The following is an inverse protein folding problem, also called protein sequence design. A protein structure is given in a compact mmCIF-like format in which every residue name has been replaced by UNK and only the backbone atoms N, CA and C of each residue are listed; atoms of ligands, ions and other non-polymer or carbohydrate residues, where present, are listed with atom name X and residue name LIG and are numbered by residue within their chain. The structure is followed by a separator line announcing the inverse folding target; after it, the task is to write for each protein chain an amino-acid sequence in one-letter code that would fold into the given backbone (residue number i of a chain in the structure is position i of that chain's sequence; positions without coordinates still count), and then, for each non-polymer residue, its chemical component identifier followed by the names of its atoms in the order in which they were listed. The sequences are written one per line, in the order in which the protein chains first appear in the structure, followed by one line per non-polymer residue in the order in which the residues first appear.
data_IF_465256507837
#
_entry.id   IF_465256507837
#
_cell.length_a   1.000
_cell.length_b   1.000
_cell.length_c   1.000
_cell.angle_alpha   90.00
_cell.angle_beta   90.00
_cell.angle_gamma   90.00
#
_symmetry.space_group_name_H-M   'P 1'
#
loop_
_entity.id
_entity.type
_entity.pdbx_description
1 polymer ?
#
# COMPACT_ATOMS: atom_id res chain seq x y z
N UNK A 1 9.00 -10.53 5.30
CA UNK A 1 8.46 -10.14 6.95
C UNK A 1 7.27 -9.66 7.31
N UNK A 2 6.37 -10.32 7.56
CA UNK A 2 5.16 -10.51 7.71
C UNK A 2 4.91 -9.13 8.81
N UNK A 3 5.66 -8.86 9.78
CA UNK A 3 5.48 -7.67 10.67
C UNK A 3 6.09 -6.78 10.21
N UNK A 4 6.86 -6.83 9.63
CA UNK A 4 7.21 -5.60 8.50
C UNK A 4 6.32 -4.61 7.79
N UNK A 5 5.17 -5.38 7.42
CA UNK A 5 4.01 -5.10 6.21
C UNK A 5 3.13 -4.20 7.27
N UNK A 6 2.81 -5.12 8.51
CA UNK A 6 1.79 -4.44 9.42
C UNK A 6 2.40 -3.23 9.92
N UNK A 7 3.63 -3.23 10.50
CA UNK A 7 3.92 -2.34 10.85
C UNK A 7 3.71 -0.77 10.27
N UNK A 8 3.98 -1.23 9.13
CA UNK A 8 4.21 0.16 8.00
C UNK A 8 2.57 0.49 8.08
N UNK A 9 1.54 -0.51 7.91
CA UNK A 9 0.64 -0.41 7.59
C UNK A 9 -0.19 0.94 9.29
N UNK A 10 0.38 0.04 10.58
CA UNK A 10 0.17 1.21 11.54
C UNK A 10 0.47 2.25 11.62
N UNK A 11 1.83 2.31 10.83
CA UNK A 11 2.19 3.81 11.00
C UNK A 11 1.97 4.14 10.17
N UNK A 12 1.56 4.22 8.86
CA UNK A 12 0.84 4.90 8.08
C UNK A 12 -1.19 5.37 8.74
N UNK A 13 -1.47 4.55 9.08
CA UNK A 13 -2.61 4.82 9.69
C UNK A 13 -2.54 6.22 10.70
N UNK A 14 -0.97 5.34 11.77
CA UNK A 14 -0.86 6.66 12.76
C UNK A 14 -0.68 7.97 12.22
N UNK A 15 0.21 8.02 11.62
CA UNK A 15 -0.08 9.26 10.47
C UNK A 15 -0.81 10.12 10.20
N UNK A 16 -2.06 9.23 9.02
CA UNK A 16 -3.35 9.70 9.15
C UNK A 16 -3.97 10.18 9.90
N UNK A 17 -4.03 9.75 10.91
CA UNK A 17 -4.85 10.08 12.53
C UNK A 17 -4.07 11.65 13.35
N UNK A 18 -3.13 12.05 13.09
CA UNK A 18 -1.96 12.44 13.46
C UNK A 18 -2.29 13.91 12.32
N UNK A 19 -2.65 13.85 11.48
CA UNK A 19 -2.75 14.91 10.53
C UNK A 19 -3.97 14.95 10.73
N UNK A 20 -5.02 14.11 10.65
CA UNK A 20 -6.66 14.77 11.03
C UNK A 20 -6.62 15.79 12.36
N UNK A 21 -5.86 14.89 13.47
CA UNK A 21 -6.24 16.19 14.57
C UNK A 21 -5.51 17.19 14.78
N UNK A 22 -4.63 17.32 14.01
CA UNK A 22 -4.18 18.67 13.78
C UNK A 22 -5.57 19.63 13.15
N UNK A 23 -6.40 19.20 12.38
CA UNK A 23 -7.35 20.00 11.84
C UNK A 23 -8.84 19.82 12.58
N UNK A 24 -9.14 19.08 13.20
CA UNK A 24 -10.42 18.40 14.17
C UNK A 24 -9.41 18.15 15.47
N UNK A 25 -9.34 19.36 16.07
CA UNK A 25 -8.83 19.16 17.58
C UNK A 25 -10.18 18.44 18.35
N UNK A 26 -11.44 18.93 18.02
CA UNK A 26 -12.51 18.69 19.41
C UNK A 26 -13.27 17.25 18.85
N UNK A 27 -12.63 16.41 17.99
CA UNK A 27 -13.26 14.87 17.64
C UNK A 27 -12.61 13.98 18.97
N UNK A 28 -12.85 12.90 19.39
CA UNK A 28 -12.71 11.82 20.37
C UNK A 28 -11.68 11.40 19.43
N UNK A 29 -10.64 11.27 19.95
CA UNK A 29 -9.25 10.44 19.62
C UNK A 29 -9.72 8.97 18.95
N UNK A 30 -9.27 9.12 18.02
CA UNK A 30 -9.89 7.75 17.72
C UNK A 30 -8.61 6.91 17.51
N UNK A 31 -9.15 5.41 17.58
CA UNK A 31 -8.24 4.31 17.56
C UNK A 31 -7.54 3.61 16.24
N UNK A 32 -6.77 2.98 16.64
CA UNK A 32 -6.42 1.82 15.25
C UNK A 32 -6.68 0.71 15.43
N UNK A 33 -7.84 0.19 14.74
CA UNK A 33 -8.52 -1.07 15.10
C UNK A 33 -7.73 -2.14 13.89
N UNK A 34 -7.32 -2.90 14.51
CA UNK A 34 -6.52 -4.29 13.89
C UNK A 34 -7.00 -5.81 14.37
N UNK A 35 -7.68 -5.97 13.33
CA UNK A 35 -8.07 -7.56 12.90
C UNK A 35 -7.94 -8.47 12.31
N UNK A 36 -8.17 -10.16 12.58
CA UNK A 36 -8.26 -11.15 11.08
C UNK A 36 -9.11 -11.77 11.24
N UNK A 37 -9.77 -11.90 9.67
CA UNK A 37 -10.57 -12.81 9.73
C UNK A 37 -10.54 -13.35 8.15
N UNK A 38 -10.81 -14.40 8.28
CA UNK A 38 -10.23 -15.26 6.69
C UNK A 38 -9.04 -15.27 6.35
N UNK A 39 -7.87 -15.35 7.27
CA UNK A 39 -7.02 -15.26 6.46
C UNK A 39 -6.93 -13.58 5.79
N UNK A 40 -7.28 -12.96 6.24
CA UNK A 40 -6.91 -11.50 5.75
C UNK A 40 -6.52 -10.97 7.30
N UNK A 41 -5.56 -9.90 6.93
CA UNK A 41 -4.89 -8.65 8.16
C UNK A 41 -5.67 -7.58 7.95
N UNK A 42 -7.06 -6.83 8.57
CA UNK A 42 -6.95 -5.41 8.62
C UNK A 42 -6.58 -4.45 9.61
N UNK A 43 -6.06 -3.42 8.94
CA UNK A 43 -6.28 -2.10 9.54
C UNK A 43 -6.86 -0.84 9.51
N UNK A 44 -7.63 -0.34 10.36
CA UNK A 44 -8.58 0.37 9.94
C UNK A 44 -8.33 1.70 10.74
N UNK A 45 -8.69 2.54 10.13
CA UNK A 45 -8.65 4.30 11.15
C UNK A 45 -9.17 4.81 10.57
N UNK A 46 -9.81 6.00 11.18
CA UNK A 46 -10.52 7.40 11.36
C UNK A 46 -9.83 8.31 10.51
N UNK A 47 -8.43 8.62 10.44
CA UNK A 47 -7.59 9.75 9.92
C UNK A 47 -8.16 10.53 8.80
N UNK A 48 -6.81 11.42 8.20
CA UNK A 48 -7.33 12.09 6.84
C UNK A 48 -7.80 11.53 5.99
N UNK A 49 -7.15 10.30 5.86
CA UNK A 49 -7.44 9.33 4.15
C UNK A 49 -6.74 9.94 3.63
N UNK A 50 -6.90 9.67 2.38
CA UNK A 50 -6.41 9.88 0.97
C UNK A 50 -7.19 10.20 -0.13
N UNK A 51 -6.94 11.52 -0.97
CA UNK A 51 -7.49 11.46 -2.38
C UNK A 51 -7.30 11.02 -3.37
N UNK A 52 -7.88 10.88 -4.24
CA UNK A 52 -7.03 9.94 -5.83
C UNK A 52 -5.04 10.15 -5.76
N UNK A 53 -5.19 11.55 -5.99
CA UNK A 53 -3.78 11.84 -6.42
C UNK A 53 -2.70 11.40 -4.79
N UNK A 54 -3.03 11.54 -3.88
CA UNK A 54 -2.61 10.85 -2.56
C UNK A 54 -2.27 9.52 -2.78
N UNK A 55 -3.13 8.79 -3.22
CA UNK A 55 -3.49 7.60 -3.44
C UNK A 55 -2.16 6.83 -4.23
N UNK A 56 -2.30 7.43 -5.59
CA UNK A 56 -1.12 7.28 -6.62
C UNK A 56 0.11 7.61 -6.12
N UNK A 57 0.48 8.53 -5.11
CA UNK A 57 1.81 8.47 -4.40
C UNK A 57 2.12 7.63 -3.69
N UNK A 58 1.19 7.30 -2.71
CA UNK A 58 1.20 6.24 -1.74
C UNK A 58 1.77 5.18 -2.53
N UNK A 59 1.02 4.82 -3.87
CA UNK A 59 1.33 3.77 -4.65
C UNK A 59 2.71 3.25 -4.97
N UNK A 60 3.28 4.80 -5.15
CA UNK A 60 5.20 5.11 -5.32
C UNK A 60 5.90 4.20 -3.68
N UNK A 61 5.46 4.68 -3.11
CA UNK A 61 6.25 5.10 -1.84
C UNK A 61 5.96 3.70 -0.84
N UNK A 62 4.76 3.38 -0.57
CA UNK A 62 4.16 2.41 0.05
C UNK A 62 4.25 1.00 -0.13
N UNK A 63 5.23 0.52 -1.46
CA UNK A 63 5.38 -0.63 -1.58
C UNK A 63 7.41 -0.58 -1.75
N UNK A 64 7.65 0.19 -0.95
CA UNK A 64 8.89 0.84 -1.54
C UNK A 64 10.29 0.36 -1.09
N UNK A 65 11.01 0.85 -2.16
CA UNK A 65 12.33 1.40 -1.82
C UNK A 65 12.48 2.80 -2.21
N UNK A 66 13.37 3.53 -1.28
CA UNK A 66 13.54 4.92 -1.51
C UNK A 66 14.34 5.17 -2.54
N UNK A 67 14.14 4.43 -3.52
CA UNK A 67 14.24 4.32 -5.21
C UNK A 67 14.04 3.64 -6.07
N UNK A 68 11.99 4.25 -6.55
CA UNK A 68 11.37 3.39 -7.21
C UNK A 68 11.82 2.50 -8.44
N UNK A 69 12.55 3.29 -9.14
CA UNK A 69 13.65 3.47 -10.47
C UNK A 69 14.82 2.36 -10.82
N UNK A 70 15.26 1.73 -9.50
CA UNK A 70 15.91 0.86 -8.95
C UNK A 70 15.69 -0.42 -10.02
N UNK A 71 16.66 -1.43 -10.62
CA UNK A 71 16.29 -2.68 -11.48
C UNK A 71 16.04 -3.41 -10.19
N UNK A 72 15.07 -4.01 -10.49
CA UNK A 72 14.63 -5.34 -9.34
C UNK A 72 15.32 -6.47 -9.61
N UNK A 73 16.67 -6.26 -8.70
CA UNK A 73 17.48 -7.59 -9.07
C UNK A 73 16.55 -8.41 -8.27
N UNK A 74 18.06 -9.74 -8.01
CA UNK A 74 17.63 -11.16 -6.80
C UNK A 74 17.41 -10.25 -5.47
N UNK A 75 18.03 -9.24 -5.04
CA UNK A 75 17.48 -8.52 -4.38
C UNK A 75 16.77 -7.83 -4.00
N UNK A 76 15.83 -7.32 -4.90
CA UNK A 76 14.37 -6.29 -5.05
C UNK A 76 13.50 -7.38 -4.83
N UNK A 77 13.88 -8.64 -4.72
CA UNK A 77 13.15 -10.11 -4.74
C UNK A 77 12.84 -9.76 -3.44
N UNK A 78 13.58 -9.92 -2.63
CA UNK A 78 13.67 -9.87 -1.05
C UNK A 78 12.67 -8.66 0.10
N UNK A 79 13.22 -7.03 -1.40
CA UNK A 79 12.19 -6.11 -0.54
C UNK A 79 10.66 -6.25 -1.01
N UNK A 80 10.32 -7.03 -1.84
CA UNK A 80 8.73 -7.20 -2.48
C UNK A 80 8.57 -8.59 -1.58
N UNK A 81 9.31 -9.26 -0.52
CA UNK A 81 9.35 -10.17 -0.05
C UNK A 81 8.01 -10.37 1.13
N UNK A 82 8.36 -8.89 1.78
CA UNK A 82 7.22 -8.39 2.65
C UNK A 82 5.80 -7.89 1.91
N UNK A 83 5.72 -8.07 0.55
CA UNK A 83 4.20 -7.46 -0.44
C UNK A 83 4.49 -9.50 0.01
N UNK A 84 5.16 -10.25 -0.15
CA UNK A 84 4.89 -11.95 -0.36
C UNK A 84 4.49 -13.08 0.38
N UNK A 85 3.76 -12.19 1.56
CA UNK A 85 3.29 -12.39 2.65
C UNK A 85 1.27 -12.15 1.96
N UNK A 86 1.16 -11.84 1.46
CA UNK A 86 -0.35 -11.51 1.25
C UNK A 86 -0.42 -11.63 -0.34
N UNK A 87 -1.51 -12.28 -0.61
CA UNK A 87 -2.02 -12.39 -2.55
C UNK A 87 -2.09 -11.16 -2.61
N UNK A 88 -2.95 -10.25 -2.15
CA UNK A 88 -3.09 -8.76 -2.39
C UNK A 88 -3.21 -7.82 -1.18
N UNK A 89 -2.84 -6.57 -1.70
CA UNK A 89 -2.91 -5.70 -0.87
C UNK A 89 -4.03 -4.75 -1.21
N UNK A 90 -4.91 -3.98 -0.50
CA UNK A 90 -6.09 -3.31 -0.71
C UNK A 90 -6.51 -2.44 0.16
N UNK A 91 -5.83 -1.09 -0.53
CA UNK A 91 -6.27 -0.16 0.63
C UNK A 91 -7.48 0.87 -0.37
N UNK A 92 -8.48 0.77 1.21
CA UNK A 92 -9.66 1.36 0.80
C UNK A 92 -9.50 2.55 1.36
N UNK A 93 -9.58 4.21 1.51
CA UNK A 93 -9.28 5.12 2.12
C UNK A 93 -10.57 6.49 1.12
N UNK A 94 -10.91 7.30 2.15
CA UNK A 94 -11.78 8.43 1.80
C UNK A 94 -11.14 9.95 2.48
N UNK A 95 -11.14 10.81 1.45
CA UNK A 95 -9.65 12.03 2.53
C UNK A 95 -11.30 12.56 2.79
N UNK A 96 -10.90 13.30 4.05
CA UNK A 96 -11.84 14.49 4.67
C UNK A 96 -12.65 15.84 3.72
N UNK A 97 -13.88 15.76 3.72
CA UNK A 97 -14.38 17.05 2.50
C UNK A 97 -13.96 16.48 1.32
N UNK A 98 -13.34 14.85 0.82
CA UNK A 98 -14.17 14.61 -0.52
C UNK A 98 -15.41 13.70 -0.55
N UNK A 99 -16.31 13.70 -1.39
CA UNK A 99 -17.15 13.21 -1.44
C UNK A 99 -16.64 11.35 -2.31
N UNK A 100 -15.74 11.36 -3.03
CA UNK A 100 -15.36 9.91 -3.51
C UNK A 100 -14.44 8.63 -2.26
N UNK A 101 -14.64 7.73 -2.21
CA UNK A 101 -14.37 6.76 -1.65
C UNK A 101 -12.90 6.41 -2.82
N UNK A 102 -11.62 5.83 -2.65
CA UNK A 102 -10.88 5.58 -3.51
C UNK A 102 -10.01 3.96 -3.31
N UNK A 103 -9.89 3.29 -4.05
CA UNK A 103 -9.61 1.79 -3.94
C UNK A 103 -8.31 1.91 -4.73
N UNK A 104 -7.68 1.29 -3.93
CA UNK A 104 -6.14 0.88 -4.65
C UNK A 104 -5.71 -0.71 -4.36
N UNK A 105 -6.26 -1.71 -5.42
CA UNK A 105 -5.77 -2.61 -5.04
C UNK A 105 -4.52 -3.36 -6.03
N UNK A 106 -3.22 -3.86 -5.39
CA UNK A 106 -2.00 -4.12 -5.99
C UNK A 106 -2.06 -5.99 -5.73
N UNK A 107 -1.96 -6.28 -6.67
CA UNK A 107 -1.54 -8.13 -7.27
C UNK A 107 -0.16 -8.01 -6.99
N UNK A 108 0.18 -8.68 -5.80
CA UNK A 108 1.07 -9.28 -5.15
C UNK A 108 1.73 -10.51 -5.67
N UNK A 109 0.73 -11.18 -5.62
CA UNK A 109 0.70 -13.05 -6.55
C UNK A 109 1.29 -12.88 -7.64
N UNK A 110 0.68 -12.20 -8.42
CA UNK A 110 0.89 -11.86 -10.17
C UNK A 110 2.19 -10.76 -10.15
N UNK A 111 2.54 -10.05 -9.62
CA UNK A 111 3.30 -9.12 -9.84
C UNK A 111 4.65 -10.39 -9.31
N UNK A 112 5.02 -10.86 -8.48
CA UNK A 112 5.68 -12.21 -8.32
C UNK A 112 6.18 -13.21 -9.21
N UNK A 113 4.66 -13.69 -9.96
CA UNK A 113 5.00 -14.19 -11.09
C UNK A 113 5.83 -13.94 -11.88
N UNK A 114 5.38 -12.40 -12.78
CA UNK A 114 6.11 -11.90 -13.95
C UNK A 114 7.60 -11.47 -13.42
N UNK A 115 7.98 -11.53 -12.29
CA UNK A 115 9.12 -10.89 -11.28
C UNK A 115 9.70 -12.25 -11.68
N UNK A 116 9.52 -13.23 -11.16
CA UNK A 116 10.26 -15.11 -11.97
C UNK A 116 10.31 -15.24 -13.67
N UNK A 117 9.01 -14.34 -14.25
CA UNK A 117 9.21 -14.54 -15.72
C UNK A 117 10.45 -14.15 -16.29
N UNK A 118 10.61 -12.77 -15.91
CA UNK A 118 11.67 -11.80 -16.56
C UNK A 118 13.30 -12.74 -16.01
N UNK A 119 13.00 -12.89 -14.78
CA UNK A 119 14.48 -13.79 -14.12
C UNK A 119 14.81 -14.62 -15.04
N UNK A 120 13.82 -15.53 -15.73
CA UNK A 120 14.03 -16.89 -16.55
C UNK A 120 14.36 -16.11 -17.80
N UNK A 121 13.95 -15.03 -18.63
CA UNK A 121 14.04 -14.51 -19.69
C UNK A 121 15.55 -13.03 -19.99
N UNK A 122 16.44 -13.14 -18.26
CA UNK A 122 17.14 -12.17 -18.25
C UNK A 122 16.78 -10.66 -18.39
N UNK A 123 15.78 -10.72 -18.32
CA UNK A 123 14.99 -9.14 -18.13
C UNK A 123 14.74 -8.46 -16.50
N UNK A 124 15.68 -7.26 -17.09
CA UNK A 124 15.62 -6.46 -15.88
C UNK A 124 14.98 -5.43 -15.33
N UNK A 125 13.67 -5.17 -15.39
CA UNK A 125 12.44 -4.58 -14.45
C UNK A 125 12.97 -3.71 -13.87
N UNK A 126 12.08 -2.58 -14.03
CA UNK A 126 12.15 -1.31 -12.82
C UNK A 126 10.85 -2.19 -11.66
N UNK A 127 11.19 -1.49 -10.59
CA UNK A 127 10.28 -2.13 -9.45
C UNK A 127 8.96 -0.48 -9.79
N UNK A 128 9.34 0.42 -10.30
CA UNK A 128 8.24 1.28 -10.89
C UNK A 128 7.24 0.95 -11.32
N UNK A 129 8.39 -0.05 -12.96
CA UNK A 129 6.86 -0.69 -13.93
C UNK A 129 6.71 -1.90 -13.29
N UNK A 130 6.88 -2.60 -12.46
CA UNK A 130 6.05 -3.34 -11.59
C UNK A 130 4.89 -3.38 -11.29
N UNK A 131 5.24 -2.19 -10.27
CA UNK A 131 4.07 -1.77 -9.33
C UNK A 131 3.21 -1.16 -10.40
N UNK A 132 3.05 -0.43 -11.30
CA UNK A 132 2.50 0.30 -12.05
C UNK A 132 1.53 -0.59 -12.91
N UNK A 133 2.06 -1.71 -13.06
CA UNK A 133 1.53 -3.39 -14.31
C UNK A 133 0.74 -3.80 -12.70
N UNK A 134 0.69 -3.75 -11.94
CA UNK A 134 -0.10 -4.73 -11.23
C UNK A 134 -1.48 -3.93 -9.87
N UNK A 135 -1.03 -2.56 -10.33
CA UNK A 135 -1.72 -1.85 -9.40
C UNK A 135 -2.94 -1.40 -10.48
N UNK A 136 -4.19 -1.43 -9.78
CA UNK A 136 -5.54 -0.84 -9.98
C UNK A 136 -5.74 0.21 -9.09
N UNK A 137 -6.21 1.51 -9.51
CA UNK A 137 -7.01 2.29 -8.60
C UNK A 137 -8.33 2.73 -9.11
N UNK A 138 -8.95 2.60 -8.38
CA UNK A 138 -10.73 2.93 -8.82
C UNK A 138 -11.37 4.31 -7.63
N UNK A 139 -12.10 4.78 -8.28
CA UNK A 139 -13.14 5.52 -7.71
C UNK A 139 -14.53 5.78 -7.25
N UNK A 140 -15.08 6.11 -6.09
CA UNK A 140 -16.54 5.84 -6.85
C UNK A 140 -17.27 7.13 -5.48
N UNK A 141 -18.32 7.14 -5.79
CA UNK A 141 -19.07 8.57 -5.22
C UNK A 141 -19.09 7.79 -3.90
#
# INVERSE_FOLDING_TARGET
NKMHVLRECIQNSYDSLKEFSSIKRDLPIDSIHIFIKNSSIFVHDSGMGMNEQKLHEFRKIGFSTKNPEESVGFQGIGKLAGINVAKKLIVTTSMYNDPQKHTLVFDAEGALEELKKWKKESKNPTLNHLIKSYTTIKSFP
#
